data_IF_015136933281
#
_entry.id   IF_015136933281
#
_cell.length_a   1.000
_cell.length_b   1.000
_cell.length_c   1.000
_cell.angle_alpha   90.00
_cell.angle_beta   90.00
_cell.angle_gamma   90.00
#
_symmetry.space_group_name_H-M   'P 1'
#
loop_
_entity.id
_entity.type
_entity.pdbx_description
1 polymer ?
#
# COMPACT_ATOMS: atom_id res chain seq x y z
N UNK A 1 -27.62 -10.18 13.98
CA UNK A 1 -27.24 -10.14 12.52
C UNK A 1 -26.85 -8.99 12.04
N UNK A 2 -27.39 -7.63 12.81
CA UNK A 2 -26.68 -6.52 12.22
C UNK A 2 -25.00 -6.04 13.11
N UNK A 3 -24.58 -6.80 13.96
CA UNK A 3 -23.42 -6.80 14.49
C UNK A 3 -22.09 -7.51 13.52
N UNK A 4 -22.43 -8.71 12.68
CA UNK A 4 -21.95 -9.89 12.39
C UNK A 4 -21.40 -8.60 10.72
N UNK A 5 -22.61 -8.08 10.41
CA UNK A 5 -22.36 -7.22 9.09
C UNK A 5 -21.45 -5.99 9.51
N UNK A 6 -22.16 -5.69 10.60
CA UNK A 6 -20.54 -4.53 10.83
C UNK A 6 -19.72 -4.83 10.60
N UNK A 7 -19.25 -5.92 11.58
CA UNK A 7 -17.67 -6.45 11.57
C UNK A 7 -17.10 -6.88 10.01
N UNK A 8 -17.68 -7.11 9.10
CA UNK A 8 -17.31 -7.84 8.04
C UNK A 8 -16.92 -6.65 7.09
N UNK A 9 -18.29 -5.41 7.25
CA UNK A 9 -17.89 -3.94 6.52
C UNK A 9 -16.90 -3.09 6.90
N UNK A 10 -16.59 -3.48 8.36
CA UNK A 10 -14.68 -2.64 9.02
C UNK A 10 -13.76 -3.41 8.83
N UNK A 11 -13.29 -4.99 8.49
CA UNK A 11 -12.57 -5.53 7.75
C UNK A 11 -12.39 -5.43 6.51
N UNK A 12 -13.22 -5.40 5.83
CA UNK A 12 -13.14 -5.16 4.48
C UNK A 12 -12.66 -3.58 4.34
N UNK A 13 -12.92 -2.42 4.88
CA UNK A 13 -12.86 -0.91 4.79
C UNK A 13 -11.33 -1.03 5.01
N UNK A 14 -10.98 -1.80 6.23
CA UNK A 14 -9.56 -1.65 6.50
C UNK A 14 -8.99 -2.53 5.17
N UNK A 15 -9.12 -3.68 4.81
CA UNK A 15 -8.35 -4.13 3.92
C UNK A 15 -8.38 -3.42 2.55
N UNK A 16 -9.42 -2.54 2.11
CA UNK A 16 -9.29 -1.79 1.13
C UNK A 16 -8.25 -0.70 1.12
N UNK A 17 -8.33 -0.41 2.18
CA UNK A 17 -6.96 0.76 2.44
C UNK A 17 -5.92 0.41 2.18
N UNK A 18 -5.55 -0.88 2.92
CA UNK A 18 -4.23 -1.62 2.75
C UNK A 18 -3.62 -2.24 1.99
N UNK A 19 -4.83 -2.27 0.63
CA UNK A 19 -4.65 -3.02 -0.50
C UNK A 19 -4.12 -2.20 -1.23
N UNK A 20 -4.21 -0.83 -1.01
CA UNK A 20 -3.64 0.30 -2.06
C UNK A 20 -1.83 0.65 -1.83
N UNK A 21 -1.43 0.41 -0.86
CA UNK A 21 -0.33 0.34 -0.78
C UNK A 21 0.61 -0.77 -1.35
N UNK A 22 0.13 -2.12 -0.79
CA UNK A 22 0.83 -3.19 -1.22
C UNK A 22 0.59 -3.51 -2.88
N UNK A 23 -0.50 -2.49 -3.47
CA UNK A 23 -0.77 -3.10 -4.91
C UNK A 23 0.45 -1.94 -5.59
N UNK A 24 0.61 -1.03 -5.13
CA UNK A 24 1.97 0.24 -5.32
C UNK A 24 3.36 -0.82 -5.50
N UNK A 25 3.75 -1.31 -4.41
CA UNK A 25 4.68 -1.87 -4.16
C UNK A 25 5.02 -3.16 -4.91
N UNK A 26 3.88 -3.42 -5.13
CA UNK A 26 3.99 -4.72 -5.61
C UNK A 26 4.13 -5.12 -7.53
N UNK A 27 2.94 -3.77 -7.88
CA UNK A 27 3.22 -3.58 -9.43
C UNK A 27 4.01 -2.32 -9.34
N UNK A 28 3.80 -1.15 -9.28
CA UNK A 28 4.88 -0.17 -9.33
C UNK A 28 6.17 -0.29 -9.25
N UNK A 29 6.75 -0.86 -8.02
CA UNK A 29 7.70 -0.96 -7.92
C UNK A 29 8.71 -2.12 -8.29
N UNK A 30 7.65 -3.58 -8.28
CA UNK A 30 7.90 -4.98 -8.84
C UNK A 30 8.86 -5.38 -7.53
N UNK A 31 7.90 -5.54 -6.63
CA UNK A 31 8.62 -6.34 -5.59
C UNK A 31 7.64 -7.46 -5.16
N UNK A 32 7.60 -8.51 -6.51
CA UNK A 32 7.13 -9.90 -6.16
C UNK A 32 7.13 -10.54 -5.56
N UNK A 33 8.77 -10.63 -5.34
CA UNK A 33 9.65 -11.70 -4.54
C UNK A 33 10.79 -10.80 -3.71
N UNK A 34 10.82 -11.72 -2.40
CA UNK A 34 11.89 -11.54 -1.66
C UNK A 34 13.49 -11.45 -2.06
N UNK A 35 14.01 -10.78 -2.12
CA UNK A 35 15.41 -10.91 -3.19
C UNK A 35 16.71 -11.34 -2.40
N UNK A 36 16.42 -10.63 -1.25
CA UNK A 36 17.97 -10.47 -0.18
C UNK A 36 17.53 -12.27 0.93
N UNK A 37 19.04 -12.68 0.89
CA UNK A 37 19.44 -13.54 1.77
C UNK A 37 18.83 -13.53 3.18
N UNK A 38 18.24 -13.48 4.22
CA UNK A 38 18.48 -12.92 5.56
C UNK A 38 16.86 -12.03 5.66
N UNK A 39 15.38 -12.18 6.97
CA UNK A 39 14.39 -11.91 7.36
C UNK A 39 14.48 -10.18 7.13
N UNK A 40 15.72 -9.81 8.02
CA UNK A 40 15.97 -8.35 8.09
C UNK A 40 16.12 -7.95 7.37
N UNK A 41 16.66 -8.27 6.20
CA UNK A 41 17.00 -7.55 4.78
C UNK A 41 16.11 -7.40 3.92
N UNK A 42 14.98 -7.96 3.86
CA UNK A 42 14.00 -8.12 3.02
C UNK A 42 12.68 -6.92 4.08
N UNK A 43 12.87 -7.12 5.58
CA UNK A 43 11.77 -6.29 6.06
C UNK A 43 12.23 -4.79 5.78
N UNK A 44 14.11 -4.41 5.78
CA UNK A 44 14.75 -3.27 5.78
C UNK A 44 13.89 -2.96 4.30
N UNK A 45 14.20 -3.55 3.51
CA UNK A 45 13.48 -3.41 2.14
C UNK A 45 12.15 -2.94 1.86
N UNK A 46 11.13 -3.31 2.83
CA UNK A 46 9.94 -3.31 2.62
C UNK A 46 9.32 -2.45 3.45
N UNK A 47 10.35 -1.87 4.50
CA UNK A 47 9.97 -0.21 5.29
C UNK A 47 10.27 0.56 4.20
N UNK A 48 11.55 0.61 3.23
CA UNK A 48 11.75 1.35 2.30
C UNK A 48 11.06 1.47 1.21
N UNK A 49 10.65 0.74 0.52
CA UNK A 49 9.84 0.69 -0.15
C UNK A 49 7.78 1.10 -0.02
N UNK A 50 7.65 1.09 1.52
CA UNK A 50 6.51 1.45 1.63
C UNK A 50 6.63 3.32 1.63
N UNK A 51 7.46 3.39 2.37
CA UNK A 51 7.89 5.27 2.73
C UNK A 51 7.77 5.45 1.17
N UNK A 52 8.37 4.90 0.18
CA UNK A 52 8.42 5.27 -1.18
C UNK A 52 7.27 5.30 -1.86
N UNK A 53 6.36 4.61 -1.63
CA UNK A 53 4.95 4.38 -1.73
C UNK A 53 4.08 5.20 -1.26
N UNK A 54 4.22 5.75 -0.18
CA UNK A 54 3.75 7.03 0.33
C UNK A 54 3.81 8.45 -0.43
N UNK A 55 5.26 8.45 -0.76
CA UNK A 55 6.22 9.72 -1.26
C UNK A 55 5.08 9.56 -2.60
N UNK A 56 4.94 8.67 -3.59
CA UNK A 56 4.66 8.54 -4.82
C UNK A 56 2.80 8.44 -5.06
N UNK A 57 2.49 8.56 -3.86
CA UNK A 57 1.07 8.47 -3.89
C UNK A 57 1.03 9.83 -3.44
N UNK A 58 1.62 10.72 -2.87
CA UNK A 58 1.39 12.45 -2.64
C UNK A 58 1.50 13.14 -3.95
N UNK A 59 2.68 12.65 -4.80
CA UNK A 59 3.12 13.13 -6.29
C UNK A 59 1.74 13.06 -7.31
N UNK A 60 1.19 11.69 -7.31
CA UNK A 60 -0.30 11.38 -7.74
C UNK A 60 -1.36 12.18 -6.93
N UNK A 61 -1.37 12.37 -5.91
CA UNK A 61 -2.19 13.86 -5.66
C UNK A 61 -1.80 15.50 -6.09
N UNK A 62 -0.89 15.46 -6.13
CA UNK A 62 -0.11 16.85 -6.49
C UNK A 62 -0.82 16.87 -8.15
N UNK A 63 0.01 15.74 -9.01
CA UNK A 63 -0.46 15.91 -10.54
C UNK A 63 -1.88 15.53 -10.80
N UNK A 64 -3.10 15.39 -9.80
CA UNK A 64 -4.29 15.11 -10.15
C UNK A 64 -4.68 16.58 -9.68
N UNK A 65 -4.23 17.66 -8.86
CA UNK A 65 -4.73 18.84 -8.42
C UNK A 65 -4.40 19.67 -9.39
N UNK A 66 -3.26 19.88 -9.81
CA UNK A 66 -2.44 20.45 -11.58
C UNK A 66 -3.43 20.11 -12.49
N UNK A 67 -3.73 19.12 -12.98
CA UNK A 67 -4.80 18.49 -13.95
C UNK A 67 -6.59 18.60 -13.94
N UNK A 68 -6.51 19.64 -12.57
CA UNK A 68 -7.79 19.68 -12.19
C UNK A 68 -8.30 21.61 -12.45
N UNK A 69 -7.30 22.21 -12.42
CA UNK A 69 -7.42 24.03 -12.34
C UNK A 69 -6.85 23.71 -14.25
#
# INVERSE_FOLDING_TARGET
NKTAINIEYMKASIRARVEHPFRIIKRQFGFVKARYKGLLKNDNQLAMLFTLANLFRVDQMIRQWERSQ
#
